data_IF_976871590126
#
_entry.id   IF_976871590126
#
_cell.length_a   1.000
_cell.length_b   1.000
_cell.length_c   1.000
_cell.angle_alpha   90.00
_cell.angle_beta   90.00
_cell.angle_gamma   90.00
#
_symmetry.space_group_name_H-M   'P 1'
#
loop_
_entity.id
_entity.type
_entity.pdbx_description
1 polymer ?
#
# COMPACT_ATOMS: atom_id res chain seq x y z
N UNK A 1 -74.43 -4.17 27.36
CA UNK A 1 -74.28 -4.15 25.80
C UNK A 1 -72.25 -3.85 25.49
N UNK A 2 -71.73 -5.06 25.47
CA UNK A 2 -71.61 -5.91 24.13
C UNK A 2 -71.61 -5.17 23.00
N UNK A 3 -69.96 -4.28 22.67
CA UNK A 3 -69.27 -5.45 21.73
C UNK A 3 -67.83 -4.93 21.69
N UNK A 4 -66.31 -5.46 22.13
CA UNK A 4 -65.86 -6.38 22.03
C UNK A 4 -65.11 -6.16 20.11
N UNK A 5 -63.86 -6.19 19.81
CA UNK A 5 -62.75 -6.28 19.23
C UNK A 5 -61.86 -5.28 19.10
N UNK A 6 -60.92 -5.67 18.60
CA UNK A 6 -59.43 -6.86 18.83
C UNK A 6 -58.21 -6.01 19.26
N UNK A 7 -57.56 -7.46 20.07
CA UNK A 7 -56.29 -6.97 20.41
C UNK A 7 -55.63 -7.37 18.75
N UNK A 8 -54.14 -6.39 18.88
CA UNK A 8 -52.91 -7.16 18.36
C UNK A 8 -51.65 -6.52 18.63
N UNK A 9 -50.79 -6.85 19.63
CA UNK A 9 -49.78 -6.54 19.87
C UNK A 9 -48.53 -6.84 18.48
N UNK A 10 -47.85 -5.68 18.13
CA UNK A 10 -47.12 -6.28 17.13
C UNK A 10 -45.55 -5.62 18.17
N UNK A 11 -45.13 -7.00 18.23
CA UNK A 11 -43.77 -7.37 18.71
C UNK A 11 -42.54 -6.57 17.87
N UNK A 12 -41.62 -5.84 18.01
CA UNK A 12 -40.10 -6.22 18.00
C UNK A 12 -39.73 -6.93 16.87
N UNK A 13 -39.51 -5.97 16.29
CA UNK A 13 -39.05 -5.94 14.80
C UNK A 13 -37.86 -6.04 14.59
N UNK A 14 -36.59 -6.30 15.40
CA UNK A 14 -35.32 -6.31 15.01
C UNK A 14 -35.23 -6.72 14.09
N UNK A 15 -34.41 -5.85 13.16
CA UNK A 15 -34.11 -5.60 11.88
C UNK A 15 -32.34 -6.73 11.55
N UNK A 16 -33.05 -7.58 11.44
CA UNK A 16 -31.43 -8.73 11.61
C UNK A 16 -31.17 -8.36 10.17
N UNK A 17 -30.08 -7.21 9.99
CA UNK A 17 -29.05 -7.86 9.09
C UNK A 17 -29.02 -9.25 8.29
N UNK A 18 -29.33 -9.58 7.51
CA UNK A 18 -28.45 -11.09 6.42
C UNK A 18 -27.35 -11.13 6.83
N UNK A 19 -26.50 -11.51 7.41
CA UNK A 19 -24.80 -11.60 7.59
C UNK A 19 -24.45 -11.91 5.96
N UNK A 20 -23.78 -11.08 5.55
CA UNK A 20 -22.86 -11.62 4.20
C UNK A 20 -22.64 -13.20 4.62
N UNK A 21 -22.83 -13.71 3.26
CA UNK A 21 -22.08 -15.02 2.86
C UNK A 21 -20.80 -15.03 3.23
N UNK A 22 -20.31 -14.33 3.24
CA UNK A 22 -18.46 -13.67 3.29
C UNK A 22 -18.29 -14.22 5.07
N UNK A 23 -19.17 -13.65 5.61
CA UNK A 23 -19.29 -13.61 7.38
C UNK A 23 -19.91 -15.08 7.59
N UNK A 24 -20.52 -15.87 6.99
CA UNK A 24 -21.00 -16.90 7.77
C UNK A 24 -20.06 -18.19 7.09
N UNK A 25 -19.62 -18.17 6.19
CA UNK A 25 -18.12 -18.55 6.04
C UNK A 25 -16.81 -18.69 6.75
N UNK A 26 -16.57 -17.43 8.02
CA UNK A 26 -15.88 -17.62 8.47
C UNK A 26 -15.94 -17.35 9.96
N UNK A 27 -17.00 -17.94 10.39
CA UNK A 27 -17.52 -18.93 11.80
C UNK A 27 -17.51 -20.29 11.74
N UNK A 28 -17.42 -21.03 10.48
CA UNK A 28 -17.66 -22.20 10.23
C UNK A 28 -17.13 -23.27 9.69
N UNK A 29 -15.51 -22.81 8.94
CA UNK A 29 -14.87 -23.39 8.34
C UNK A 29 -13.12 -23.70 9.12
N UNK A 30 -12.60 -24.75 9.15
CA UNK A 30 -11.70 -24.93 10.12
C UNK A 30 -10.32 -24.22 9.99
N UNK A 31 -9.63 -24.05 10.55
CA UNK A 31 -8.62 -23.14 10.11
C UNK A 31 -7.76 -23.45 8.93
N UNK A 32 -7.67 -25.42 8.75
CA UNK A 32 -7.11 -25.97 7.62
C UNK A 32 -7.83 -25.55 6.26
N UNK A 33 -9.54 -25.62 6.35
CA UNK A 33 -9.65 -25.49 4.86
C UNK A 33 -9.74 -24.24 4.90
N UNK A 34 -9.46 -22.97 5.37
CA UNK A 34 -9.55 -21.60 4.92
C UNK A 34 -8.19 -21.77 4.64
N UNK A 35 -7.11 -22.38 4.89
CA UNK A 35 -5.65 -22.72 4.19
C UNK A 35 -5.57 -23.27 3.10
N UNK A 36 -6.41 -24.38 2.76
CA UNK A 36 -6.67 -24.92 1.79
C UNK A 36 -7.44 -24.02 0.32
N UNK A 37 -8.50 -23.03 0.90
CA UNK A 37 -9.64 -22.65 -0.08
C UNK A 37 -8.26 -21.19 -0.56
N UNK A 38 -7.25 -21.09 0.62
CA UNK A 38 -5.90 -19.74 0.07
C UNK A 38 -5.20 -20.32 -0.74
N UNK A 39 -4.91 -21.72 -0.54
CA UNK A 39 -3.66 -22.41 -1.80
C UNK A 39 -4.69 -22.58 -3.30
N UNK A 40 -5.76 -23.38 -2.90
CA UNK A 40 -6.24 -23.66 -4.31
C UNK A 40 -6.57 -22.17 -5.05
N UNK A 41 -6.98 -20.71 -4.01
CA UNK A 41 -6.89 -19.75 -4.78
C UNK A 41 -5.97 -19.55 -5.25
N UNK A 42 -4.87 -19.35 -4.87
CA UNK A 42 -3.75 -18.76 -5.64
C UNK A 42 -3.25 -19.88 -6.98
N UNK A 43 -3.43 -21.34 -6.46
CA UNK A 43 -3.13 -21.91 -7.68
C UNK A 43 -4.01 -21.71 -8.87
N UNK A 44 -4.94 -21.26 -8.47
CA UNK A 44 -6.15 -20.71 -9.94
C UNK A 44 -5.83 -19.29 -10.46
N UNK A 45 -5.60 -18.59 -9.31
CA UNK A 45 -4.38 -17.40 -9.95
C UNK A 45 -3.33 -16.97 -10.72
N UNK A 46 -2.31 -18.43 -10.45
CA UNK A 46 -1.64 -18.73 -11.61
C UNK A 46 -1.97 -19.06 -13.00
N UNK A 47 -2.61 -19.97 -13.39
CA UNK A 47 -3.32 -20.50 -14.45
C UNK A 47 -4.64 -20.07 -14.96
N UNK A 48 -4.81 -18.45 -14.54
CA UNK A 48 -6.26 -17.75 -15.25
C UNK A 48 -5.70 -17.27 -16.04
N UNK A 49 -6.61 -17.31 -17.22
CA UNK A 49 -6.02 -16.17 -18.82
C UNK A 49 -5.96 -14.89 -17.79
N UNK A 50 -5.08 -13.70 -18.19
CA UNK A 50 -5.17 -12.41 -17.54
C UNK A 50 -6.00 -11.44 -17.65
N UNK A 51 -7.42 -11.54 -18.53
CA UNK A 51 -8.47 -10.59 -18.60
C UNK A 51 -9.45 -11.79 -17.44
N UNK A 52 -9.87 -12.60 -17.11
CA UNK A 52 -10.42 -13.23 -16.06
C UNK A 52 -9.77 -13.68 -14.75
N UNK A 53 -8.46 -13.40 -14.76
CA UNK A 53 -7.92 -13.20 -13.51
C UNK A 53 -8.27 -11.79 -12.96
N UNK A 54 -8.01 -11.04 -13.53
CA UNK A 54 -8.33 -9.08 -12.99
C UNK A 54 -9.62 -9.23 -13.19
N UNK A 55 -10.50 -9.59 -13.80
CA UNK A 55 -12.06 -9.44 -13.44
C UNK A 55 -12.57 -9.96 -12.10
N UNK A 56 -11.84 -11.51 -12.21
CA UNK A 56 -12.43 -12.02 -10.78
C UNK A 56 -11.78 -11.75 -9.53
N UNK A 57 -10.45 -11.36 -9.74
CA UNK A 57 -10.08 -10.64 -8.49
C UNK A 57 -10.30 -9.31 -7.89
N UNK A 58 -10.86 -8.57 -9.05
CA UNK A 58 -12.17 -7.32 -8.65
C UNK A 58 -12.87 -7.57 -8.11
N UNK A 59 -13.79 -8.73 -8.71
CA UNK A 59 -15.24 -9.35 -7.99
C UNK A 59 -14.96 -9.21 -6.60
N UNK A 60 -14.00 -10.45 -6.32
CA UNK A 60 -13.87 -10.46 -5.07
C UNK A 60 -13.31 -9.66 -4.07
N UNK A 61 -13.10 -8.42 -4.86
CA UNK A 61 -12.33 -7.47 -4.03
C UNK A 61 -14.21 -6.37 -3.53
N UNK A 62 -14.30 -6.04 -4.38
CA UNK A 62 -15.43 -4.90 -4.58
C UNK A 62 -16.73 -5.38 -4.93
N UNK A 63 -17.17 -6.76 -5.02
CA UNK A 63 -18.10 -7.25 -5.73
C UNK A 63 -18.95 -6.94 -6.96
N UNK A 64 -18.16 -6.41 -7.70
CA UNK A 64 -18.62 -5.80 -9.14
C UNK A 64 -17.53 -5.99 -10.20
N UNK A 65 -18.11 -6.02 -11.54
CA UNK A 65 -16.79 -6.28 -12.22
C UNK A 65 -16.10 -4.63 -13.16
N UNK A 66 -14.80 -4.76 -13.33
CA UNK A 66 -13.97 -3.91 -13.30
C UNK A 66 -14.50 -3.47 -14.69
N UNK A 67 -14.58 -1.88 -15.25
CA UNK A 67 -14.66 -1.17 -16.31
C UNK A 67 -12.64 -0.82 -16.88
N UNK A 68 -12.69 -1.89 -17.54
CA UNK A 68 -10.99 -1.41 -18.44
C UNK A 68 -11.09 -0.51 -19.67
N UNK A 69 -11.95 -0.56 -20.35
CA UNK A 69 -12.44 0.09 -21.25
C UNK A 69 -12.18 1.68 -20.94
N UNK A 70 -13.15 1.85 -19.81
CA UNK A 70 -13.46 3.50 -19.30
C UNK A 70 -13.70 3.65 -17.48
N UNK A 71 -12.47 3.15 -17.40
CA UNK A 71 -12.21 3.22 -15.47
C UNK A 71 -12.35 4.74 -14.81
N UNK A 72 -13.77 4.22 -14.37
CA UNK A 72 -14.39 5.75 -13.72
C UNK A 72 -13.89 5.72 -11.72
N UNK A 73 -13.46 4.12 -11.41
CA UNK A 73 -13.30 4.47 -9.87
C UNK A 73 -12.00 4.29 -9.80
N UNK A 74 -10.84 4.84 -8.70
CA UNK A 74 -10.25 5.01 -8.05
C UNK A 74 -9.22 3.53 -8.04
N UNK A 75 -10.74 2.46 -7.73
CA UNK A 75 -9.46 1.01 -7.88
C UNK A 75 -9.83 0.59 -9.42
N UNK A 76 -10.48 1.05 -10.14
CA UNK A 76 -10.82 0.50 -11.63
C UNK A 76 -9.38 0.92 -12.15
N UNK A 77 -8.93 2.29 -12.04
CA UNK A 77 -8.17 2.78 -12.60
C UNK A 77 -6.52 2.20 -11.85
N UNK A 78 -6.38 1.62 -10.61
CA UNK A 78 -5.46 1.15 -10.19
C UNK A 78 -5.38 -0.23 -10.77
N UNK A 79 -6.73 -0.69 -10.90
CA UNK A 79 -6.72 -2.01 -11.86
C UNK A 79 -6.44 -2.22 -12.92
N UNK A 80 -5.97 -0.95 -13.80
CA UNK A 80 -5.92 -1.16 -14.91
C UNK A 80 -4.31 -0.52 -15.18
N UNK A 81 -3.67 0.21 -13.96
CA UNK A 81 -2.52 0.10 -14.48
C UNK A 81 -2.04 -0.64 -13.86
N UNK A 82 -2.22 -1.99 -12.71
CA UNK A 82 -1.63 -3.56 -12.89
C UNK A 82 -1.58 -3.59 -14.45
N UNK A 83 -2.85 -4.23 -14.70
CA UNK A 83 -3.11 -4.49 -16.08
C UNK A 83 -2.43 -3.95 -17.11
N UNK A 84 -2.23 -2.70 -18.01
CA UNK A 84 -1.53 -1.81 -18.72
C UNK A 84 -0.37 -1.23 -17.84
N UNK A 85 0.46 -1.03 -17.80
CA UNK A 85 1.81 -0.62 -17.02
C UNK A 85 2.25 0.67 -17.68
N UNK A 86 2.46 1.85 -17.61
CA UNK A 86 3.14 2.75 -18.48
C UNK A 86 4.62 2.33 -18.09
N UNK A 87 5.88 2.43 -18.70
CA UNK A 87 7.23 1.76 -18.87
C UNK A 87 7.88 2.48 -17.57
N UNK A 88 7.49 3.63 -16.90
CA UNK A 88 8.02 4.77 -15.92
C UNK A 88 7.85 3.85 -14.87
N UNK A 89 6.45 3.46 -14.59
CA UNK A 89 6.09 2.50 -13.12
C UNK A 89 7.04 1.90 -13.05
N UNK A 90 7.85 0.93 -13.73
CA UNK A 90 8.79 -0.06 -12.80
C UNK A 90 10.25 0.93 -12.51
N UNK A 91 10.41 2.17 -12.86
CA UNK A 91 11.58 2.20 -12.35
C UNK A 91 11.19 3.40 -11.49
N UNK A 92 10.04 3.78 -11.19
CA UNK A 92 9.41 4.39 -9.67
C UNK A 92 9.10 3.73 -8.95
N UNK A 93 8.98 1.89 -8.77
CA UNK A 93 8.51 0.45 -8.06
C UNK A 93 9.61 0.36 -7.44
N UNK A 94 10.86 0.69 -8.42
CA UNK A 94 12.39 -0.01 -8.05
C UNK A 94 12.81 0.68 -7.23
N UNK A 95 12.91 0.23 -5.64
CA UNK A 95 14.10 0.97 -4.44
C UNK A 95 15.45 1.16 -5.23
N UNK A 96 15.97 1.01 -6.17
CA UNK A 96 16.95 1.36 -6.17
C UNK A 96 17.33 2.19 -7.07
N UNK A 97 16.24 2.31 -8.72
CA UNK A 97 16.06 3.20 -9.82
C UNK A 97 15.25 4.58 -9.22
N UNK A 98 14.25 4.08 -8.28
CA UNK A 98 13.60 5.56 -7.68
C UNK A 98 14.46 6.48 -7.03
N UNK A 99 15.49 6.34 -6.49
CA UNK A 99 16.35 7.48 -5.53
C UNK A 99 16.84 8.44 -6.91
N UNK A 100 16.84 7.84 -7.99
CA UNK A 100 17.39 9.09 -9.23
C UNK A 100 16.28 10.00 -9.09
N UNK A 101 14.82 9.52 -9.63
CA UNK A 101 14.13 10.48 -9.65
C UNK A 101 14.00 11.08 -8.35
N UNK A 102 13.81 10.82 -7.59
CA UNK A 102 13.56 12.06 -6.19
C UNK A 102 14.54 12.83 -5.66
N UNK A 103 15.68 12.40 -5.98
CA UNK A 103 17.19 13.50 -6.33
C UNK A 103 17.06 14.10 -7.47
N UNK A 104 16.36 13.62 -8.27
CA UNK A 104 16.74 15.16 -9.03
C UNK A 104 15.31 15.94 -9.31
N UNK A 105 14.21 15.12 -8.67
CA UNK A 105 12.96 16.19 -8.34
C UNK A 105 12.93 17.08 -6.78
N UNK A 106 13.34 16.78 -5.76
CA UNK A 106 13.83 17.12 -4.82
C UNK A 106 14.67 17.09 -3.78
N UNK A 107 15.83 16.11 -4.12
CA UNK A 107 17.22 16.31 -3.59
C UNK A 107 17.36 15.06 -3.08
N UNK A 108 18.72 15.13 -2.61
CA UNK A 108 19.25 13.44 -2.15
C UNK A 108 18.89 13.64 -0.48
N UNK A 109 18.82 14.83 0.14
CA UNK A 109 18.56 15.19 1.72
C UNK A 109 17.55 14.02 2.24
N UNK A 110 16.26 13.93 1.15
CA UNK A 110 15.17 13.22 1.65
C UNK A 110 15.73 11.58 1.24
N UNK A 111 16.52 11.06 0.80
CA UNK A 111 16.21 10.11 0.64
C UNK A 111 17.13 9.21 2.04
N UNK A 112 16.67 7.90 2.18
CA UNK A 112 17.22 7.32 3.17
C UNK A 112 19.00 6.89 3.12
N UNK A 113 20.15 6.81 3.90
CA UNK A 113 21.49 6.41 3.69
C UNK A 113 21.25 4.70 2.93
N UNK A 114 21.47 4.44 2.00
CA UNK A 114 22.14 3.18 1.43
C UNK A 114 23.61 3.08 1.59
N UNK A 115 23.67 1.55 2.32
CA UNK A 115 25.18 1.09 2.37
C UNK A 115 25.55 0.68 0.97
N UNK A 116 24.74 -0.22 0.49
CA UNK A 116 25.15 -1.32 -0.09
C UNK A 116 24.12 -1.58 -1.13
N UNK A 117 24.29 -1.88 -2.50
CA UNK A 117 23.16 -2.29 -3.46
C UNK A 117 23.34 -4.07 -4.20
N UNK A 118 23.18 -5.03 -4.06
CA UNK A 118 24.11 -5.85 -4.80
C UNK A 118 22.89 -6.66 -5.46
N UNK A 119 23.35 -8.06 -6.42
CA UNK A 119 22.09 -9.17 -7.00
C UNK A 119 22.57 -10.22 -6.67
N UNK A 120 23.57 -10.48 -5.21
CA UNK A 120 23.82 -11.76 -4.84
C UNK A 120 24.41 -10.96 -3.10
N UNK A 121 23.56 -12.26 -2.18
CA UNK A 121 24.17 -11.66 -0.66
C UNK A 121 25.03 -13.17 -0.55
N UNK A 122 26.24 -13.11 -0.18
CA UNK A 122 27.04 -13.43 0.85
C UNK A 122 27.56 -12.94 2.01
N UNK A 123 27.64 -13.93 3.05
CA UNK A 123 28.08 -13.78 4.48
C UNK A 123 29.11 -12.62 4.59
N UNK A 124 30.35 -12.66 3.55
CA UNK A 124 31.08 -11.34 3.72
C UNK A 124 30.46 -10.37 2.95
N UNK A 125 29.14 -10.37 2.01
CA UNK A 125 28.45 -9.16 1.92
C UNK A 125 28.13 -8.46 3.17
N UNK A 126 27.48 -9.22 4.58
CA UNK A 126 26.81 -8.56 5.85
C UNK A 126 27.95 -8.68 6.38
N UNK A 127 29.37 -9.06 6.13
CA UNK A 127 30.39 -8.57 7.54
C UNK A 127 30.75 -7.41 7.31
N UNK A 128 30.17 -6.76 5.29
CA UNK A 128 30.84 -5.10 5.45
C UNK A 128 30.01 -4.14 6.02
N UNK A 129 28.53 -4.79 6.56
CA UNK A 129 27.50 -3.73 6.99
C UNK A 129 27.55 -3.24 8.69
N UNK A 130 26.97 -2.11 8.71
CA UNK A 130 27.19 -1.59 9.81
C UNK A 130 26.71 -2.76 10.68
N UNK A 131 26.15 -2.61 12.44
CA UNK A 131 25.82 -3.19 13.34
C UNK A 131 24.35 -3.22 13.28
N UNK A 132 23.50 -2.30 12.60
CA UNK A 132 22.60 -2.13 12.47
C UNK A 132 21.67 -1.76 10.81
N UNK A 133 21.27 -2.45 10.46
CA UNK A 133 20.71 -2.08 8.71
C UNK A 133 19.10 -2.43 8.06
N UNK A 134 18.50 -1.74 7.25
CA UNK A 134 17.09 -2.60 6.80
C UNK A 134 17.93 -3.07 5.61
N UNK A 135 17.32 -4.38 5.38
CA UNK A 135 17.56 -5.12 4.43
C UNK A 135 16.27 -5.25 3.39
N UNK A 136 16.16 -4.72 2.10
CA UNK A 136 15.06 -4.84 1.24
C UNK A 136 15.31 -5.39 0.02
N UNK A 137 14.29 -6.06 -0.61
CA UNK A 137 14.11 -6.61 -1.81
C UNK A 137 13.72 -5.14 -2.77
N UNK A 138 14.64 -4.56 -3.80
CA UNK A 138 14.11 -3.26 -4.37
C UNK A 138 12.31 -4.11 -5.54
N UNK A 139 12.83 -4.99 -5.93
CA UNK A 139 11.88 -5.65 -6.79
C UNK A 139 10.34 -5.52 -6.33
N UNK A 140 10.20 -5.62 -5.07
CA UNK A 140 9.03 -6.36 -4.30
C UNK A 140 8.35 -5.29 -3.38
N UNK A 141 7.01 -6.01 -2.60
CA UNK A 141 6.38 -5.13 -1.30
C UNK A 141 6.78 -6.04 -0.21
N UNK A 142 6.94 -5.95 1.13
CA UNK A 142 6.80 -7.04 1.99
C UNK A 142 7.86 -7.60 2.03
N UNK A 143 8.97 -8.04 1.29
CA UNK A 143 10.19 -8.79 1.68
C UNK A 143 11.65 -7.37 2.00
N UNK A 144 10.83 -7.21 3.12
CA UNK A 144 12.21 -6.46 4.57
C UNK A 144 12.41 -7.26 5.13
N UNK A 145 13.94 -6.87 5.86
CA UNK A 145 13.98 -7.62 7.40
C UNK A 145 14.55 -5.96 7.81
N UNK A 146 14.52 -6.00 9.04
CA UNK A 146 15.02 -4.96 10.14
C UNK A 146 16.07 -5.52 10.93
N UNK A 147 17.52 -5.46 10.76
CA UNK A 147 18.39 -6.06 11.55
C UNK A 147 18.90 -4.88 12.75
N UNK A 148 18.84 -5.17 13.49
CA UNK A 148 18.93 -4.31 14.97
C UNK A 148 20.07 -4.59 15.79
N UNK A 149 20.23 -5.86 15.86
CA UNK A 149 21.95 -6.37 16.63
C UNK A 149 22.20 -7.54 15.49
N UNK A 150 23.25 -7.27 14.02
CA UNK A 150 23.80 -8.24 13.69
C UNK A 150 24.41 -9.19 13.75
N UNK A 151 25.41 -8.97 15.15
CA UNK A 151 25.71 -10.15 16.12
C UNK A 151 25.08 -10.85 16.56
N UNK A 152 23.84 -10.94 16.31
CA UNK A 152 22.96 -11.96 16.97
C UNK A 152 21.85 -12.51 16.05
N UNK A 153 21.85 -12.33 15.01
CA UNK A 153 21.84 -12.65 13.60
C UNK A 153 22.62 -13.90 13.24
N UNK A 154 22.11 -15.00 12.12
CA UNK A 154 22.48 -15.74 11.39
C UNK A 154 22.80 -15.42 10.03
N UNK A 155 24.29 -14.92 9.62
CA UNK A 155 24.43 -14.51 8.40
C UNK A 155 24.67 -15.22 7.53
N UNK A 156 24.28 -16.97 7.10
CA UNK A 156 23.95 -17.67 6.48
C UNK A 156 22.55 -17.54 5.93
N UNK A 157 21.93 -17.82 7.27
CA UNK A 157 20.37 -17.58 7.11
C UNK A 157 20.14 -16.37 6.29
N UNK A 158 20.83 -14.99 7.05
CA UNK A 158 19.87 -14.16 6.05
C UNK A 158 20.06 -14.04 4.99
N UNK A 159 21.46 -14.11 4.64
CA UNK A 159 22.00 -14.29 2.98
C UNK A 159 21.11 -15.07 2.29
N UNK A 160 20.52 -16.30 2.61
CA UNK A 160 19.84 -17.09 1.94
C UNK A 160 18.45 -16.48 1.60
N UNK A 161 17.81 -15.53 3.10
CA UNK A 161 16.56 -15.48 3.02
C UNK A 161 16.77 -14.29 1.56
N UNK A 162 17.82 -13.76 1.69
CA UNK A 162 18.05 -12.42 0.76
C UNK A 162 17.43 -13.27 -1.08
N UNK A 163 18.73 -14.21 -1.15
CA UNK A 163 18.93 -14.76 -2.57
C UNK A 163 17.79 -15.44 -2.88
N UNK A 164 17.10 -15.53 -1.43
CA UNK A 164 15.59 -16.50 -2.18
C UNK A 164 14.52 -15.43 -2.59
N UNK A 165 14.47 -14.19 -1.80
CA UNK A 165 14.18 -12.60 -2.11
C UNK A 165 14.42 -12.65 -3.80
N UNK A 166 15.50 -12.62 -4.15
CA UNK A 166 15.87 -12.19 -5.35
C UNK A 166 14.91 -13.31 -6.96
N UNK A 167 14.90 -14.53 -6.42
CA UNK A 167 14.21 -15.38 -6.98
C UNK A 167 12.73 -15.32 -7.38
N UNK A 168 11.69 -14.65 -6.42
CA UNK A 168 10.90 -14.41 -7.28
C UNK A 168 10.27 -13.34 -7.90
N UNK A 169 9.38 -13.73 -8.47
CA UNK A 169 8.58 -12.79 -9.69
C UNK A 169 7.78 -12.37 -8.92
N UNK A 170 7.64 -10.94 -8.40
CA UNK A 170 6.73 -10.38 -7.61
C UNK A 170 5.31 -9.80 -8.24
N UNK A 171 5.78 -10.07 -9.87
CA UNK A 171 4.95 -9.36 -10.95
C UNK A 171 3.50 -10.59 -10.45
N UNK A 172 4.26 -11.66 -10.18
CA UNK A 172 3.32 -12.57 -10.39
C UNK A 172 2.49 -12.72 -9.19
N UNK A 173 2.43 -11.99 -8.29
CA UNK A 173 1.60 -11.85 -6.39
C UNK A 173 0.14 -11.51 -6.80
N UNK A 174 0.13 -10.47 -6.93
CA UNK A 174 -1.26 -9.59 -7.51
C UNK A 174 -1.29 -9.62 -8.64
N UNK A 175 0.04 -9.71 -9.82
CA UNK A 175 -0.23 -9.10 -11.23
C UNK A 175 -0.33 -7.67 -11.56
N UNK A 176 0.60 -7.18 -10.54
CA UNK A 176 1.02 -5.96 -10.73
C UNK A 176 2.13 -5.89 -11.95
N UNK A 177 2.28 -5.83 -13.09
CA UNK A 177 3.08 -5.76 -13.98
C UNK A 177 4.10 -5.02 -13.97
N UNK A 178 3.86 -3.60 -13.53
CA UNK A 178 4.90 -3.05 -13.51
C UNK A 178 6.55 -3.41 -12.80
N UNK A 179 5.96 -4.62 -12.04
CA UNK A 179 7.34 -4.95 -11.17
C UNK A 179 7.90 -6.24 -12.25
N UNK A 180 7.62 -6.60 -13.17
CA UNK A 180 8.48 -7.42 -14.04
C UNK A 180 9.43 -7.02 -14.53
N UNK A 181 9.35 -5.70 -14.85
CA UNK A 181 10.55 -4.86 -15.39
C UNK A 181 11.80 -4.84 -14.59
N UNK A 182 11.80 -4.84 -13.50
CA UNK A 182 12.92 -4.56 -12.40
C UNK A 182 13.85 -5.97 -12.03
N UNK A 183 15.20 -5.13 -12.58
CA UNK A 183 16.20 -5.85 -12.22
C UNK A 183 16.23 -6.90 -10.65
N UNK A 184 16.02 -7.84 -9.91
CA UNK A 184 16.43 -8.46 -8.63
C UNK A 184 17.34 -7.58 -8.07
N UNK A 185 17.90 -6.73 -7.11
CA UNK A 185 18.32 -6.33 -6.35
C UNK A 185 17.79 -6.66 -4.86
N UNK A 186 19.11 -6.15 -4.12
CA UNK A 186 19.23 -6.11 -2.74
C UNK A 186 20.01 -4.69 -2.09
N UNK A 187 18.86 -4.18 -1.16
CA UNK A 187 18.94 -2.96 -1.05
C UNK A 187 19.70 -2.77 0.44
N UNK A 188 20.33 -2.32 1.01
CA UNK A 188 20.83 -2.53 2.74
C UNK A 188 20.74 -0.73 3.07
N UNK A 189 20.53 -0.37 3.85
CA UNK A 189 19.61 1.34 3.74
C UNK A 189 20.10 1.26 5.82
N UNK A 190 20.35 2.26 6.18
CA UNK A 190 20.25 2.58 7.54
C UNK A 190 18.66 2.67 8.20
N UNK A 191 18.92 1.91 9.19
CA UNK A 191 18.38 1.37 10.09
C UNK A 191 17.69 2.86 10.83
N UNK A 192 16.32 3.35 10.05
CA UNK A 192 16.16 4.56 11.23
C UNK A 192 14.72 4.27 12.40
N UNK A 193 15.90 4.13 13.35
CA UNK A 193 15.55 3.50 14.64
C UNK A 193 15.70 4.32 15.61
N UNK A 194 14.35 4.40 16.59
CA UNK A 194 14.10 5.68 17.48
C UNK A 194 13.47 4.30 18.71
N UNK A 195 14.27 4.44 19.86
CA UNK A 195 13.94 3.08 20.98
C UNK A 195 14.07 1.67 20.13
N UNK A 196 15.02 1.16 19.26
CA UNK A 196 14.63 0.17 18.81
C UNK A 196 13.34 -0.29 18.29
N UNK A 197 12.62 1.09 17.84
CA UNK A 197 11.13 0.67 16.70
C UNK A 197 11.66 2.05 15.61
N UNK A 198 11.06 1.26 14.65
CA UNK A 198 11.00 1.94 13.35
C UNK A 198 9.99 3.45 13.16
N UNK A 199 10.43 4.29 12.45
CA UNK A 199 9.44 5.24 12.37
C UNK A 199 8.04 4.98 12.27
N UNK A 200 6.35 6.00 12.16
CA UNK A 200 5.57 5.60 11.41
C UNK A 200 5.52 6.30 10.27
N UNK A 201 4.54 5.40 9.76
CA UNK A 201 4.68 5.78 8.05
C UNK A 201 3.01 7.04 7.91
N UNK A 202 3.80 7.64 7.13
CA UNK A 202 2.68 8.88 6.69
C UNK A 202 2.85 8.99 5.36
N UNK A 203 1.87 8.22 4.74
CA UNK A 203 1.17 8.08 2.86
C UNK A 203 0.50 8.63 2.76
N UNK A 204 1.17 9.79 1.89
CA UNK A 204 0.65 11.02 1.21
C UNK A 204 0.30 10.56 0.05
N UNK A 205 -1.20 10.79 -0.34
CA UNK A 205 -1.74 10.27 -1.49
C UNK A 205 -2.32 11.34 -2.37
N UNK A 206 -1.77 11.31 -3.66
CA UNK A 206 -2.03 12.69 -4.30
C UNK A 206 -2.38 12.30 -5.72
N UNK A 207 -3.39 13.57 -6.01
CA UNK A 207 -4.60 13.06 -7.07
C UNK A 207 -3.94 14.43 -8.22
N UNK A 208 -3.73 13.98 -8.80
CA UNK A 208 -3.67 15.17 -10.04
C UNK A 208 -4.46 14.88 -11.28
N UNK A 209 -5.45 16.18 -10.98
CA UNK A 209 -7.15 15.66 -11.85
C UNK A 209 -6.66 16.42 -13.14
N UNK A 210 -7.28 17.62 -13.35
CA UNK A 210 -7.07 18.03 -14.71
C UNK A 210 -5.94 19.19 -14.95
N UNK A 211 -5.12 19.70 -15.82
CA UNK A 211 -3.93 20.49 -16.11
C UNK A 211 -5.03 22.05 -15.24
N UNK A 212 -4.13 22.38 -14.19
CA UNK A 212 -5.20 24.24 -13.54
C UNK A 212 -5.41 23.98 -12.41
N UNK A 213 -6.32 22.88 -12.09
CA UNK A 213 -6.61 22.29 -11.10
C UNK A 213 -5.63 21.91 -9.75
N UNK A 214 -5.78 22.38 -8.32
CA UNK A 214 -4.68 21.69 -7.26
C UNK A 214 -4.88 20.45 -7.70
N UNK A 215 -3.59 19.43 -6.92
CA UNK A 215 -4.29 18.68 -6.29
C UNK A 215 -5.30 18.19 -5.38
N UNK A 216 -5.64 17.37 -4.92
CA UNK A 216 -6.27 16.44 -3.82
C UNK A 216 -5.37 15.83 -3.24
N UNK A 217 -5.20 15.91 -2.13
CA UNK A 217 -4.39 14.70 -1.02
C UNK A 217 -5.24 14.33 -0.03
N UNK A 218 -5.29 13.66 0.31
CA UNK A 218 -5.53 12.05 1.73
C UNK A 218 -4.20 12.07 2.08
N UNK A 219 -4.05 12.08 3.52
CA UNK A 219 -2.60 11.85 4.23
C UNK A 219 -2.91 10.42 5.00
N UNK A 220 -2.53 9.21 4.96
CA UNK A 220 -2.68 7.58 5.48
C UNK A 220 -1.36 8.04 6.79
N UNK A 221 -1.67 8.25 8.31
CA UNK A 221 -1.13 7.64 9.00
C UNK A 221 -0.97 6.30 9.67
N UNK A 222 0.01 5.24 9.81
CA UNK A 222 0.12 3.95 10.32
C UNK A 222 0.78 3.68 11.03
N UNK A 223 0.32 3.68 12.29
CA UNK A 223 1.48 3.31 13.79
C UNK A 223 1.25 2.43 14.34
N UNK A 224 2.30 1.97 15.22
CA UNK A 224 2.88 0.34 15.68
C UNK A 224 3.12 -0.68 14.65
N UNK A 225 3.36 -0.12 13.79
CA UNK A 225 4.25 -1.12 13.29
C UNK A 225 4.91 -2.56 13.85
N UNK A 226 5.13 -3.58 13.25
CA UNK A 226 5.12 -4.81 13.43
C UNK A 226 4.09 -4.95 15.26
N UNK A 227 3.63 -4.10 15.81
CA UNK A 227 2.32 -4.20 16.56
C UNK A 227 1.51 -4.16 16.48
N UNK A 228 0.22 -3.71 17.00
CA UNK A 228 -1.47 -3.70 16.38
C UNK A 228 -1.86 -2.22 15.72
N UNK A 229 -1.35 -2.52 14.67
CA UNK A 229 -0.86 -1.48 13.51
C UNK A 229 -2.54 -0.47 13.42
N UNK A 230 -2.54 0.58 13.55
CA UNK A 230 -3.88 1.55 13.86
C UNK A 230 -3.37 1.97 12.37
N UNK A 231 -5.02 2.96 11.84
CA UNK A 231 -4.66 3.84 10.52
C UNK A 231 -5.53 4.88 10.70
N UNK A 232 -5.28 6.30 10.97
CA UNK A 232 -6.10 7.24 10.76
C UNK A 232 -6.16 7.58 8.93
N UNK A 233 -6.90 8.44 8.38
CA UNK A 233 -6.76 9.28 7.77
C UNK A 233 -7.26 10.95 7.51
N UNK A 234 -6.36 11.39 7.09
CA UNK A 234 -6.16 13.13 6.81
C UNK A 234 -6.73 13.63 6.04
N UNK A 235 -7.06 14.68 5.58
CA UNK A 235 -7.19 16.28 4.80
C UNK A 235 -5.45 16.67 4.75
N UNK A 236 -5.61 17.52 3.70
CA UNK A 236 -3.99 18.25 4.07
C UNK A 236 -3.90 19.32 5.42
N UNK A 237 -5.12 19.91 5.16
CA UNK A 237 -5.26 20.86 6.73
C UNK A 237 -4.96 20.07 7.72
N UNK A 238 -4.78 18.61 7.72
CA UNK A 238 -4.79 17.27 8.83
C UNK A 238 -6.47 17.40 9.75
N UNK A 239 -7.55 17.83 9.28
CA UNK A 239 -8.65 17.54 9.61
C UNK A 239 -9.05 16.01 9.02
N UNK A 240 -9.38 15.36 9.84
CA UNK A 240 -10.26 13.93 9.59
C UNK A 240 -10.77 14.00 8.36
N UNK A 241 -9.99 12.93 7.07
CA UNK A 241 -10.62 12.55 6.39
C UNK A 241 -12.72 11.79 6.43
N UNK A 242 -13.46 12.35 5.31
CA UNK A 242 -14.44 12.46 5.82
C UNK A 242 -14.58 10.90 5.10
N UNK A 243 -13.64 9.65 4.70
CA UNK A 243 -13.70 8.29 4.60
C UNK A 243 -12.89 7.22 5.45
N UNK A 244 -13.12 6.10 5.72
CA UNK A 244 -12.19 5.39 6.27
C UNK A 244 -11.96 3.98 5.11
N UNK A 245 -10.81 3.16 5.30
CA UNK A 245 -10.50 2.00 4.99
C UNK A 245 -11.50 0.91 5.33
N UNK A 246 -11.91 0.32 4.96
CA UNK A 246 -12.86 -1.05 5.77
C UNK A 246 -11.66 -1.88 6.40
N UNK A 247 -10.82 -2.09 6.03
CA UNK A 247 -9.67 -3.30 6.79
C UNK A 247 -9.16 -2.96 7.69
N UNK A 248 -9.33 -0.91 7.67
CA UNK A 248 -8.12 -0.76 9.25
C UNK A 248 -8.83 -0.43 10.20
N UNK A 249 -8.76 -0.49 11.44
CA UNK A 249 -9.18 0.46 12.27
C UNK A 249 -8.64 1.65 12.92
N UNK A 250 -9.35 3.21 12.90
CA UNK A 250 -8.36 3.97 13.60
C UNK A 250 -7.70 3.85 15.05
N UNK A 251 -7.08 4.40 14.79
CA UNK A 251 -6.06 4.45 16.54
C UNK A 251 -7.06 5.49 17.06
N UNK A 252 -7.53 5.29 18.20
CA UNK A 252 -8.20 5.66 19.53
C UNK A 252 -7.09 6.99 19.91
N UNK A 253 -5.81 6.86 19.85
CA UNK A 253 -4.71 8.09 20.02
C UNK A 253 -4.86 9.39 19.90
N UNK A 254 -5.20 10.35 20.89
CA UNK A 254 -5.39 11.61 20.63
C UNK A 254 -4.64 12.32 20.30
N UNK A 255 -2.91 12.22 20.37
CA UNK A 255 -1.54 12.41 20.02
C UNK A 255 -1.86 12.72 18.70
N UNK A 256 -2.65 11.87 17.82
CA UNK A 256 -2.89 11.80 16.55
C UNK A 256 -3.39 13.15 16.20
N UNK A 257 -4.10 13.94 16.50
CA UNK A 257 -4.89 15.03 16.27
C UNK A 257 -3.69 16.19 15.99
N UNK A 258 -2.44 16.53 16.45
CA UNK A 258 -1.35 17.29 16.61
C UNK A 258 -1.22 16.82 15.10
N UNK A 259 -0.64 17.68 13.67
CA UNK A 259 0.22 17.82 12.99
C UNK A 259 1.61 17.79 13.54
N UNK A 260 2.32 16.96 12.72
CA UNK A 260 3.74 16.82 12.56
C UNK A 260 3.74 18.21 12.22
N UNK A 261 5.31 18.73 12.67
CA UNK A 261 5.53 20.34 12.66
C UNK A 261 6.44 20.20 10.63
N UNK A 262 6.88 19.04 10.29
CA UNK A 262 7.32 18.25 9.08
C UNK A 262 5.97 18.45 7.90
N UNK A 263 4.19 18.73 8.24
CA UNK A 263 3.72 18.27 7.95
C UNK A 263 4.17 19.49 5.96
N UNK A 264 3.83 20.60 6.34
CA UNK A 264 3.90 21.78 5.09
C UNK A 264 4.70 21.28 3.85
N UNK A 265 6.22 21.01 4.72
CA UNK A 265 7.60 20.37 4.04
C UNK A 265 7.19 19.34 2.97
N UNK A 266 6.81 18.05 3.95
CA UNK A 266 6.12 17.12 3.34
C UNK A 266 4.77 16.76 2.48
N UNK A 267 4.28 17.96 2.27
CA UNK A 267 3.59 18.09 1.34
C UNK A 267 3.88 18.78 0.09
N UNK A 268 4.81 20.15 0.07
CA UNK A 268 5.37 20.38 -0.64
C UNK A 268 6.05 19.04 -1.73
N UNK A 269 6.81 18.54 -1.17
CA UNK A 269 7.81 17.01 -1.60
C UNK A 269 7.05 16.22 -2.51
N UNK A 270 5.74 15.62 -1.36
CA UNK A 270 4.74 14.80 -2.14
C UNK A 270 4.49 15.62 -3.17
N UNK A 271 3.63 16.60 -3.64
CA UNK A 271 3.16 17.60 -4.65
C UNK A 271 4.03 17.08 -5.71
N UNK A 272 5.17 17.69 -5.51
CA UNK A 272 6.40 17.54 -6.20
C UNK A 272 6.93 16.26 -7.47
N UNK A 273 6.75 15.34 -5.98
CA UNK A 273 6.92 14.26 -7.00
C UNK A 273 5.97 13.63 -7.63
N UNK A 274 5.03 14.12 -7.20
CA UNK A 274 3.56 13.04 -7.91
C UNK A 274 3.38 14.12 -8.99
N UNK A 275 3.88 15.18 -9.51
CA UNK A 275 3.15 16.27 -10.35
C UNK A 275 2.74 15.38 -11.64
N UNK A 276 4.03 14.46 -12.52
CA UNK A 276 3.60 14.07 -13.82
C UNK A 276 2.57 13.08 -13.54
N UNK A 277 2.08 12.67 -12.68
CA UNK A 277 0.80 11.58 -12.41
C UNK A 277 -0.10 11.84 -12.47
N UNK A 278 -1.26 11.03 -12.66
CA UNK A 278 -2.53 11.35 -12.32
C UNK A 278 -3.14 10.89 -10.99
N UNK A 279 -2.35 10.41 -10.00
CA UNK A 279 -2.33 10.01 -8.97
C UNK A 279 -0.55 9.09 -8.74
N UNK A 280 -0.06 9.47 -7.45
CA UNK A 280 1.08 9.03 -7.00
C UNK A 280 0.79 8.33 -4.83
N UNK A 281 1.09 7.96 -4.60
CA UNK A 281 1.57 7.74 -2.76
C UNK A 281 3.19 7.58 -2.84
N UNK A 282 3.19 8.79 -2.14
CA UNK A 282 4.37 9.28 -1.57
C UNK A 282 4.93 8.60 0.14
N UNK A 283 5.47 7.65 0.32
CA UNK A 283 5.04 7.14 1.43
C UNK A 283 6.48 8.02 1.89
N UNK A 284 6.41 8.34 3.65
CA UNK A 284 7.35 9.03 4.15
C UNK A 284 7.40 8.97 5.73
N UNK A 285 8.95 8.73 6.06
CA UNK A 285 9.63 8.37 7.73
C UNK A 285 9.75 9.46 7.99
N UNK A 286 9.33 9.90 9.21
CA UNK A 286 10.10 10.96 10.18
C UNK A 286 11.41 10.40 11.46
N UNK A 287 12.23 10.67 10.87
CA UNK A 287 13.70 10.48 11.91
C UNK A 287 14.17 11.48 12.42
N UNK A 288 14.60 11.67 13.77
CA UNK A 288 15.60 12.40 14.00
C UNK A 288 15.47 14.15 13.52
N UNK A 289 13.79 14.62 13.55
CA UNK A 289 13.66 15.72 12.76
C UNK A 289 13.79 15.85 11.04
N UNK A 290 13.94 14.58 10.48
CA UNK A 290 14.49 14.96 9.03
C UNK A 290 12.91 14.02 8.61
N UNK A 291 13.16 14.43 7.42
CA UNK A 291 12.43 13.57 6.24
C UNK A 291 13.23 12.87 5.60
N UNK A 292 12.25 11.56 5.38
CA UNK A 292 13.00 10.28 4.60
C UNK A 292 11.57 9.44 3.65
N UNK A 293 12.06 9.66 2.09
CA UNK A 293 10.73 9.32 1.14
C UNK A 293 11.06 7.70 1.60
N UNK A 294 10.86 6.82 1.71
CA UNK A 294 10.59 5.90 2.29
C UNK A 294 10.41 4.76 0.69
N UNK A 295 8.83 5.19 0.07
CA UNK A 295 8.70 4.27 -1.09
C UNK A 295 7.68 5.45 -2.06
N UNK A 296 7.63 5.27 -3.51
CA UNK A 296 6.69 5.58 -4.30
C UNK A 296 6.02 4.38 -4.78
N UNK A 297 4.62 4.62 -4.33
CA UNK A 297 3.38 3.52 -4.48
C UNK A 297 2.38 4.02 -5.70
N UNK A 298 2.24 3.27 -6.81
CA UNK A 298 1.76 3.37 -8.02
C UNK A 298 0.18 2.54 -7.93
N UNK A 299 0.17 1.67 -7.19
CA UNK A 299 -0.31 0.55 -7.18
C UNK A 299 -1.05 0.19 -5.62
N UNK A 300 -1.15 1.40 -4.74
CA UNK A 300 -1.39 1.12 -3.06
C UNK A 300 -2.75 -0.26 -3.26
N UNK A 301 -1.89 -1.61 -2.20
CA UNK A 301 -2.31 -2.88 -2.05
C UNK A 301 -2.95 -3.45 -3.08
N UNK A 302 -2.07 -3.10 -4.44
CA UNK A 302 -2.76 -4.30 -5.18
C UNK A 302 -4.27 -4.29 -5.75
N UNK A 303 -4.48 -3.28 -5.90
CA UNK A 303 -6.48 -2.47 -6.03
C UNK A 303 -7.09 -2.97 -5.05
N UNK A 304 -6.62 -3.70 -3.74
CA UNK A 304 -7.46 -3.61 -2.44
C UNK A 304 -8.12 -2.98 -1.34
N UNK A 305 -8.18 -1.52 -1.91
CA UNK A 305 -8.40 -0.38 -1.01
C UNK A 305 -9.98 -0.53 -1.29
N UNK A 306 -10.50 -0.79 -0.11
CA UNK A 306 -12.09 -0.43 -0.31
C UNK A 306 -12.00 0.56 1.00
N UNK A 307 -12.97 1.94 0.06
CA UNK A 307 -13.21 2.78 1.04
C UNK A 307 -14.34 2.86 1.79
N UNK A 308 -15.08 3.47 2.82
CA UNK A 308 -16.40 3.91 3.61
C UNK A 308 -16.61 5.23 3.66
N UNK A 309 -17.54 5.77 3.31
CA UNK A 309 -18.56 5.27 2.47
C UNK A 309 -18.22 4.90 1.04
N UNK A 310 -18.73 4.05 0.63
CA UNK A 310 -18.14 3.73 -0.95
C UNK A 310 -18.32 4.34 -1.78
N UNK A 311 -18.51 5.65 -2.20
CA UNK A 311 -18.86 6.62 -3.27
C UNK A 311 -17.32 7.53 -2.90
N UNK A 312 -16.62 7.36 -2.08
CA UNK A 312 -15.55 8.02 -2.35
C UNK A 312 -14.24 7.17 -3.36
N UNK A 313 -14.52 5.92 -3.90
CA UNK A 313 -14.10 5.20 -4.69
C UNK A 313 -14.30 5.88 -6.05
N UNK A 314 -15.50 6.69 -6.19
CA UNK A 314 -15.66 7.15 -7.42
C UNK A 314 -15.27 8.97 -7.55
N UNK A 315 -15.48 9.41 -5.93
CA UNK A 315 -14.89 11.19 -6.08
C UNK A 315 -13.09 10.70 -6.09
N UNK A 316 -12.62 9.87 -5.48
CA UNK A 316 -10.97 9.80 -5.49
C UNK A 316 -10.75 9.54 -7.55
N UNK A 317 -11.57 8.35 -7.76
CA UNK A 317 -11.73 8.24 -8.93
C UNK A 317 -11.59 9.43 -10.10
N UNK A 318 -12.79 9.99 -10.06
CA UNK A 318 -12.59 11.58 -10.49
C UNK A 318 -11.41 12.49 -10.18
N UNK A 319 -11.15 12.73 -9.21
CA UNK A 319 -10.06 13.30 -8.96
C UNK A 319 -8.62 12.88 -9.39
N UNK A 320 -8.87 11.55 -9.53
CA UNK A 320 -7.17 11.29 -10.50
C UNK A 320 -7.10 11.40 -12.03
N UNK A 321 -5.82 11.81 -12.61
CA UNK A 321 -6.23 12.39 -14.18
C UNK A 321 -6.20 11.04 -14.73
N UNK A 322 -7.12 11.32 -15.65
CA UNK A 322 -7.04 10.34 -16.83
C UNK A 322 -7.84 10.46 -18.16
N UNK A 323 -6.91 10.34 -19.47
CA UNK A 323 -6.48 9.12 -19.34
C UNK A 323 -4.95 9.31 -19.19
N UNK A 324 -3.94 8.72 -18.23
CA UNK A 324 -2.82 9.08 -17.80
C UNK A 324 -1.64 9.44 -19.19
N UNK A 325 -1.44 9.98 -18.86
CA UNK A 325 -0.04 10.59 -19.84
C UNK A 325 1.56 10.60 -19.22
N UNK A 326 1.83 9.55 -19.02
CA UNK A 326 3.01 10.10 -17.55
C UNK A 326 4.43 10.01 -18.49
N UNK A 327 5.24 11.14 -17.96
CA UNK A 327 6.51 11.32 -19.08
C UNK A 327 7.39 9.78 -19.57
N UNK A 328 8.27 9.98 -20.53
CA UNK A 328 8.96 8.59 -21.30
C UNK A 328 9.68 7.97 -19.87
N UNK A 329 10.14 6.65 -19.74
CA UNK A 329 10.90 6.17 -18.58
C UNK A 329 12.52 6.98 -18.72
#
# INVERSE_FOLDING_TARGET
MRKSLLKINMHNTQNRKMPSIKASLREVLPSKAIIFHRKAQKFLDLILPEPIFYQRRYFILHGKFCSFKEPRRFSEKIFHRMRYPCPIFSSLADKVSVRDYIEKTVGSQYLVPSYLVCEQVTVKTLETLPESFVMKANHSSGQIKIVTEKHREDLEILAQTANAWLKKDFSRVAREKHYSGIQPKIIFEKALLSNGRPPDDYKFNVFNSKPGKPPFVFIQVMKGRFEKVTQNLFLEDWSVAPFNRIEKKPSPDPHLLDPPKELPEMLDIAKRLAAPFGYLRVDFYLYDGKIYIGELTITPGGGGYRLSPPEWDLILGDRFGWPEKPPPA
#
